data_IF_341661575165
#
_entry.id   IF_341661575165
#
_cell.length_a   1.000
_cell.length_b   1.000
_cell.length_c   1.000
_cell.angle_alpha   90.00
_cell.angle_beta   90.00
_cell.angle_gamma   90.00
#
_symmetry.space_group_name_H-M   'P 1'
#
loop_
_entity.id
_entity.type
_entity.pdbx_description
1 polymer ?
#
# COMPACT_ATOMS: atom_id res chain seq x y z
N UNK A 1 15.04 2.68 -18.60
CA UNK A 1 16.03 2.31 -19.58
C UNK A 1 15.40 3.02 -21.33
N UNK A 2 14.30 2.94 -21.27
CA UNK A 2 14.10 3.86 -22.94
C UNK A 2 14.12 5.24 -22.80
N UNK A 3 13.39 6.12 -21.84
CA UNK A 3 13.59 7.32 -21.32
C UNK A 3 15.59 7.83 -21.74
N UNK A 4 15.88 7.15 -21.29
CA UNK A 4 17.46 7.17 -20.85
C UNK A 4 18.14 7.14 -22.59
N UNK A 5 17.57 6.14 -23.27
CA UNK A 5 18.38 5.88 -24.91
C UNK A 5 17.48 7.03 -25.54
N UNK A 6 16.06 7.29 -25.32
CA UNK A 6 15.67 8.47 -26.13
C UNK A 6 16.06 9.66 -25.83
N UNK A 7 16.91 9.89 -24.43
CA UNK A 7 17.61 11.35 -23.90
C UNK A 7 19.19 11.47 -24.51
N UNK A 8 19.58 9.88 -25.15
CA UNK A 8 20.95 10.24 -25.65
C UNK A 8 20.45 10.25 -27.37
N UNK A 9 19.82 9.92 -27.87
CA UNK A 9 19.58 9.87 -29.14
C UNK A 9 18.78 11.24 -29.45
N UNK A 10 18.75 12.01 -28.51
CA UNK A 10 18.42 13.21 -28.31
C UNK A 10 20.09 14.42 -28.67
N UNK A 11 20.97 13.95 -28.53
CA UNK A 11 22.53 14.01 -28.33
C UNK A 11 22.74 14.62 -26.87
N UNK A 12 21.91 14.31 -25.42
CA UNK A 12 22.30 14.26 -24.49
C UNK A 12 23.01 13.41 -23.95
N UNK A 13 24.26 13.55 -23.21
CA UNK A 13 25.62 13.22 -22.70
C UNK A 13 24.77 12.07 -21.39
N UNK A 14 25.33 11.30 -21.30
CA UNK A 14 25.20 10.17 -20.69
C UNK A 14 25.22 10.80 -18.90
N UNK A 15 26.22 11.34 -18.89
CA UNK A 15 26.47 11.80 -17.44
C UNK A 15 25.95 12.87 -17.25
N UNK A 16 25.05 14.26 -17.85
CA UNK A 16 24.11 14.85 -17.49
C UNK A 16 22.52 14.20 -17.16
N UNK A 17 22.79 12.81 -18.13
CA UNK A 17 21.10 11.94 -17.96
C UNK A 17 21.02 11.88 -16.42
N UNK A 18 22.42 10.68 -16.44
CA UNK A 18 22.09 10.53 -15.05
C UNK A 18 22.11 10.92 -13.69
N UNK A 19 23.05 12.56 -13.85
CA UNK A 19 23.18 13.24 -12.75
C UNK A 19 21.45 13.79 -12.63
N UNK A 20 20.33 13.84 -13.20
CA UNK A 20 19.09 14.30 -13.37
C UNK A 20 18.25 12.60 -12.85
N UNK A 21 18.95 11.58 -13.03
CA UNK A 21 18.21 10.61 -12.59
C UNK A 21 17.34 11.03 -10.97
N UNK A 22 18.07 11.39 -10.06
CA UNK A 22 18.13 10.87 -8.52
C UNK A 22 16.75 12.40 -8.45
N UNK A 23 16.63 13.50 -9.22
CA UNK A 23 15.59 14.47 -9.38
C UNK A 23 14.57 13.90 -9.83
N UNK A 24 14.25 12.59 -10.34
CA UNK A 24 13.26 12.44 -11.40
C UNK A 24 12.41 12.42 -10.30
N UNK A 25 10.87 13.11 -10.03
CA UNK A 25 10.03 12.67 -9.09
C UNK A 25 9.11 11.64 -9.80
N UNK A 26 8.61 10.38 -8.59
CA UNK A 26 7.48 9.51 -9.42
C UNK A 26 6.43 10.59 -10.23
N UNK A 27 5.60 9.64 -10.83
CA UNK A 27 4.78 9.77 -11.79
C UNK A 27 3.49 9.58 -10.34
N UNK A 28 2.87 10.94 -10.22
CA UNK A 28 1.07 10.44 -9.68
C UNK A 28 0.87 9.02 -9.62
N UNK A 29 0.73 8.17 -8.91
CA UNK A 29 -0.19 7.21 -8.75
C UNK A 29 0.27 5.82 -9.60
N UNK A 30 1.61 6.06 -9.76
CA UNK A 30 2.05 5.07 -10.48
C UNK A 30 3.42 4.63 -9.62
N UNK A 31 4.02 3.70 -9.10
CA UNK A 31 4.47 2.84 -8.26
C UNK A 31 4.85 3.90 -7.33
N UNK A 32 4.10 5.41 -7.04
CA UNK A 32 4.56 6.24 -5.75
C UNK A 32 4.32 5.73 -4.78
N UNK A 33 5.54 6.29 -3.85
CA UNK A 33 5.90 5.85 -2.42
C UNK A 33 4.77 7.39 -1.66
N UNK A 34 4.02 6.76 -0.80
CA UNK A 34 3.28 8.04 0.24
C UNK A 34 3.62 8.12 1.39
N UNK A 35 4.17 9.24 2.03
CA UNK A 35 4.67 9.10 3.21
C UNK A 35 5.63 8.43 3.92
N UNK A 36 6.14 8.81 4.86
CA UNK A 36 6.75 8.27 5.74
C UNK A 36 6.35 7.91 7.18
N UNK A 37 6.66 6.47 7.28
CA UNK A 37 6.13 5.26 8.63
C UNK A 37 7.43 5.48 9.44
N UNK A 38 7.48 5.44 10.49
CA UNK A 38 7.78 5.73 11.58
C UNK A 38 8.65 4.54 11.70
N UNK A 39 7.65 3.03 11.76
CA UNK A 39 8.36 1.76 11.68
C UNK A 39 8.90 1.17 10.68
N UNK A 40 9.83 2.45 9.55
CA UNK A 40 10.20 1.79 8.46
C UNK A 40 9.40 1.42 7.24
N UNK A 41 8.08 0.76 7.78
CA UNK A 41 7.14 0.43 6.45
C UNK A 41 7.12 1.41 5.20
N UNK A 42 6.31 0.95 3.97
CA UNK A 42 6.33 2.06 3.19
C UNK A 42 4.99 1.37 2.80
N UNK A 43 4.21 2.59 1.61
CA UNK A 43 2.66 2.49 1.33
C UNK A 43 2.99 3.22 0.05
N UNK A 44 2.82 2.15 -1.34
CA UNK A 44 3.29 2.49 -2.16
C UNK A 44 1.77 2.24 -3.11
N UNK A 45 1.33 3.49 -3.49
CA UNK A 45 -0.02 3.68 -4.67
C UNK A 45 0.63 3.57 -5.87
N UNK A 46 -0.51 2.48 -6.71
CA UNK A 46 -0.63 2.27 -8.17
C UNK A 46 -1.95 2.32 -8.68
N UNK A 47 -1.54 2.62 -9.95
CA UNK A 47 -2.56 2.42 -11.02
C UNK A 47 -3.19 1.06 -11.23
N UNK A 48 -2.19 -0.13 -10.99
CA UNK A 48 -2.60 -1.61 -11.60
C UNK A 48 -4.02 -1.91 -11.09
N UNK A 49 -4.65 -1.74 -12.38
CA UNK A 49 -6.27 -2.52 -12.86
C UNK A 49 -6.62 -3.84 -13.21
N UNK A 50 -5.24 -3.98 -13.98
CA UNK A 50 -5.06 -5.51 -14.86
C UNK A 50 -4.56 -6.45 -14.71
N UNK A 51 -4.93 -7.66 -14.55
CA UNK A 51 -4.00 -8.77 -14.13
C UNK A 51 -2.28 -8.25 -14.37
N UNK A 52 -2.01 -7.94 -15.78
CA UNK A 52 -0.77 -7.73 -16.06
C UNK A 52 0.28 -6.71 -14.93
N UNK A 53 -0.51 -5.57 -15.42
CA UNK A 53 -0.27 -4.58 -14.31
C UNK A 53 0.09 -5.07 -12.65
N UNK A 54 -0.89 -5.32 -12.40
CA UNK A 54 -0.81 -6.10 -10.87
C UNK A 54 0.00 -6.64 -10.93
N UNK A 55 0.67 -7.96 -11.37
CA UNK A 55 1.82 -8.43 -11.72
C UNK A 55 3.16 -7.91 -11.64
N UNK A 56 3.32 -7.33 -12.49
CA UNK A 56 4.65 -6.44 -12.98
C UNK A 56 4.36 -5.51 -11.28
N UNK A 57 3.66 -5.13 -11.30
CA UNK A 57 3.49 -3.80 -9.96
C UNK A 57 4.36 -4.85 -8.57
N UNK A 58 3.44 -6.20 -8.57
CA UNK A 58 3.70 -6.75 -7.33
C UNK A 58 5.32 -7.53 -7.36
N UNK A 59 5.53 -8.00 -8.83
CA UNK A 59 6.98 -8.14 -8.77
C UNK A 59 8.09 -7.87 -8.74
N UNK A 60 7.72 -6.10 -9.39
CA UNK A 60 9.03 -5.06 -8.96
C UNK A 60 9.15 -4.87 -7.73
N UNK A 61 8.26 -4.82 -6.88
CA UNK A 61 8.19 -4.60 -4.65
C UNK A 61 8.92 -5.96 -4.73
N UNK A 62 9.01 -7.09 -5.17
CA UNK A 62 9.21 -8.06 -4.61
C UNK A 62 10.99 -8.47 -4.92
N UNK A 63 11.04 -7.54 -6.03
CA UNK A 63 12.49 -7.35 -6.54
C UNK A 63 13.16 -6.26 -5.72
N UNK A 64 12.50 -5.21 -5.78
CA UNK A 64 13.18 -4.60 -5.02
C UNK A 64 13.30 -4.29 -3.48
N UNK A 65 12.75 -5.24 -2.62
CA UNK A 65 12.21 -5.72 -1.32
C UNK A 65 12.33 -7.43 -1.01
N UNK A 66 13.40 -7.60 -1.39
CA UNK A 66 13.40 -9.27 -1.63
C UNK A 66 12.89 -9.93 -0.29
N UNK A 67 13.51 -9.57 1.35
CA UNK A 67 12.84 -9.90 2.73
C UNK A 67 11.97 -9.34 3.46
N UNK A 68 11.16 -8.61 2.66
CA UNK A 68 10.05 -7.72 3.52
C UNK A 68 8.58 -8.42 2.69
N UNK A 69 7.76 -8.76 3.64
CA UNK A 69 6.00 -8.93 3.39
C UNK A 69 5.76 -8.26 2.44
N UNK A 70 5.23 -8.35 1.92
CA UNK A 70 4.22 -7.52 0.94
C UNK A 70 2.79 -7.72 1.22
N UNK A 71 1.88 -6.72 1.20
CA UNK A 71 0.68 -6.41 1.68
C UNK A 71 -0.02 -6.02 0.46
N UNK A 72 -1.36 -6.41 -0.38
CA UNK A 72 -1.79 -5.65 -1.39
C UNK A 72 -3.04 -5.41 -0.91
N UNK A 73 -3.53 -4.20 -1.42
CA UNK A 73 -4.99 -3.66 -0.82
C UNK A 73 -5.56 -3.57 -2.48
N UNK A 74 -6.73 -4.07 -3.16
CA UNK A 74 -7.65 -3.71 -4.30
C UNK A 74 -8.80 -4.37 -4.49
N UNK A 75 -9.46 -3.29 -5.38
CA UNK A 75 -10.77 -4.64 -5.88
C UNK A 75 -10.71 -4.18 -7.46
N UNK A 76 -11.80 -4.40 -7.78
CA UNK A 76 -12.11 -4.30 -9.51
C UNK A 76 -13.71 -3.60 -9.78
N UNK A 77 -13.19 -2.26 -10.80
CA UNK A 77 -14.52 -1.70 -11.22
C UNK A 77 -15.74 -2.81 -11.52
N UNK A 78 -17.02 -2.46 -11.62
CA UNK A 78 -18.09 -2.68 -11.94
C UNK A 78 -18.34 -2.19 -13.38
N UNK A 79 -19.36 -2.62 -14.55
CA UNK A 79 -19.14 -2.24 -15.13
C UNK A 79 -18.18 -2.68 -16.64
N UNK A 80 -17.50 -3.83 -16.43
CA UNK A 80 -16.14 -3.88 -16.99
C UNK A 80 -15.93 -5.16 -16.96
N UNK A 81 -15.26 -4.93 -17.83
CA UNK A 81 -14.26 -6.72 -18.10
C UNK A 81 -14.35 -8.19 -16.58
N UNK A 82 -15.16 -8.71 -16.72
CA UNK A 82 -15.41 -9.27 -15.34
C UNK A 82 -14.22 -10.58 -15.49
N UNK A 83 -14.14 -11.30 -16.50
CA UNK A 83 -12.58 -12.07 -16.65
C UNK A 83 -11.45 -12.03 -15.80
N UNK A 84 -11.02 -10.30 -15.84
CA UNK A 84 -10.11 -10.37 -14.90
C UNK A 84 -10.05 -10.25 -13.81
N UNK A 85 -11.35 -10.70 -13.00
CA UNK A 85 -11.46 -10.59 -11.33
C UNK A 85 -11.16 -11.86 -10.86
N UNK A 86 -11.16 -12.81 -11.20
CA UNK A 86 -10.47 -14.18 -10.93
C UNK A 86 -9.13 -14.08 -11.47
N UNK A 87 -8.31 -13.31 -12.49
CA UNK A 87 -7.19 -13.74 -12.67
C UNK A 87 -6.44 -12.79 -11.48
N UNK A 88 -6.81 -11.69 -11.46
CA UNK A 88 -6.33 -10.51 -10.24
C UNK A 88 -6.41 -10.96 -9.33
N UNK A 89 -7.24 -11.85 -8.79
CA UNK A 89 -7.15 -12.55 -7.55
C UNK A 89 -6.06 -13.93 -7.22
N UNK A 90 -6.04 -14.63 -8.49
CA UNK A 90 -4.75 -15.44 -8.00
C UNK A 90 -3.49 -14.53 -8.08
N UNK A 91 -3.12 -13.88 -9.31
CA UNK A 91 -2.19 -13.08 -8.85
C UNK A 91 -1.97 -12.44 -7.85
N UNK A 92 -2.90 -11.90 -7.06
CA UNK A 92 -2.10 -11.76 -5.71
C UNK A 92 -2.11 -12.72 -4.35
N UNK A 93 -2.63 -13.67 -4.83
CA UNK A 93 -2.75 -15.14 -4.22
C UNK A 93 -1.25 -15.59 -3.93
N UNK A 94 -0.33 -15.35 -5.45
CA UNK A 94 0.52 -15.88 -5.95
C UNK A 94 1.78 -14.81 -5.55
N UNK A 95 1.87 -13.94 -5.49
CA UNK A 95 3.15 -12.66 -5.33
C UNK A 95 2.69 -12.15 -4.39
N UNK A 96 1.53 -11.66 -3.10
CA UNK A 96 1.61 -10.92 -1.87
C UNK A 96 1.56 -12.07 -0.69
N UNK A 97 2.07 -11.59 0.49
CA UNK A 97 1.72 -11.95 1.66
C UNK A 97 0.29 -12.11 2.37
N UNK A 98 -0.34 -11.23 2.04
CA UNK A 98 -1.32 -11.00 2.44
C UNK A 98 -2.35 -9.80 1.48
N UNK A 99 -3.74 -9.88 1.28
CA UNK A 99 -4.63 -9.38 0.81
C UNK A 99 -5.60 -8.70 1.60
N UNK A 100 -5.72 -7.06 1.36
CA UNK A 100 -6.96 -6.76 1.60
C UNK A 100 -7.84 -6.90 -0.36
N UNK A 101 -9.11 -7.09 0.03
CA UNK A 101 -10.02 -7.18 -0.93
C UNK A 101 -10.90 -6.12 -0.30
N UNK A 102 -10.97 -4.71 -1.30
CA UNK A 102 -12.59 -3.93 -1.25
C UNK A 102 -12.76 -3.28 -2.36
N UNK A 103 -13.32 -2.34 -2.62
CA UNK A 103 -14.44 -1.56 -3.20
C UNK A 103 -13.61 -0.94 -4.22
N UNK A 104 -13.98 -0.77 -5.45
CA UNK A 104 -12.86 0.00 -6.08
C UNK A 104 -14.01 0.72 -6.85
N UNK A 105 -15.02 0.88 -7.97
CA UNK A 105 -15.63 1.61 -8.32
C UNK A 105 -16.65 0.54 -9.28
N UNK A 106 -17.75 -0.14 -8.08
CA UNK A 106 -18.73 -0.57 -8.52
C UNK A 106 -19.81 -0.31 -9.34
N UNK A 107 -20.06 0.67 -9.58
CA UNK A 107 -20.89 1.52 -10.51
C UNK A 107 -22.33 0.98 -10.40
N UNK A 108 -23.14 0.40 -11.39
CA UNK A 108 -24.40 -0.29 -11.21
C UNK A 108 -24.14 -1.80 -10.86
N UNK A 109 -23.04 -2.29 -10.87
CA UNK A 109 -23.21 -3.66 -10.53
C UNK A 109 -23.11 -3.71 -8.91
N UNK A 110 -23.73 -5.03 -8.22
CA UNK A 110 -23.50 -5.12 -6.94
C UNK A 110 -22.07 -5.61 -6.17
N UNK A 111 -21.51 -4.38 -5.46
CA UNK A 111 -20.19 -4.83 -5.18
C UNK A 111 -19.62 -6.43 -4.45
N UNK A 112 -20.49 -6.94 -3.72
CA UNK A 112 -20.51 -8.45 -3.17
C UNK A 112 -19.96 -9.38 -3.99
N UNK A 113 -20.95 -9.41 -5.26
CA UNK A 113 -20.78 -10.16 -6.26
C UNK A 113 -19.14 -9.81 -7.01
N UNK A 114 -19.18 -8.65 -7.36
CA UNK A 114 -17.68 -8.12 -7.66
C UNK A 114 -16.37 -8.98 -7.14
N UNK A 115 -16.37 -8.70 -5.60
CA UNK A 115 -15.53 -9.08 -4.50
C UNK A 115 -15.74 -10.50 -4.49
N UNK A 116 -16.80 -11.59 -4.59
CA UNK A 116 -16.90 -13.02 -4.89
C UNK A 116 -16.64 -13.21 -6.39
N UNK A 117 -16.56 -12.62 -7.06
CA UNK A 117 -15.73 -13.12 -8.34
C UNK A 117 -14.17 -13.03 -8.37
N UNK A 118 -13.68 -11.83 -7.68
CA UNK A 118 -12.10 -12.28 -6.87
C UNK A 118 -11.75 -13.45 -6.54
N UNK A 119 -12.50 -13.03 -5.63
CA UNK A 119 -12.44 -14.49 -4.60
C UNK A 119 -12.19 -15.64 -4.85
N UNK A 120 -12.95 -16.08 -5.80
CA UNK A 120 -12.92 -17.49 -7.03
C UNK A 120 -11.07 -17.66 -7.26
N UNK A 121 -10.48 -16.43 -7.06
CA UNK A 121 -8.66 -16.49 -7.80
C UNK A 121 -8.00 -16.84 -6.50
N UNK A 122 -8.21 -16.65 -5.46
CA UNK A 122 -7.91 -16.44 -4.05
C UNK A 122 -7.47 -17.77 -3.83
N UNK A 123 -6.60 -18.75 -3.38
CA UNK A 123 -6.27 -19.58 -2.41
C UNK A 123 -5.66 -19.27 -1.39
N UNK A 124 -5.19 -18.12 -0.95
CA UNK A 124 -4.51 -17.80 0.53
C UNK A 124 -5.89 -17.52 1.61
N UNK A 125 -5.01 -17.91 2.51
CA UNK A 125 -5.89 -17.94 3.85
C UNK A 125 -5.67 -16.65 4.18
N UNK A 126 -4.73 -15.83 4.11
CA UNK A 126 -4.59 -14.44 4.78
C UNK A 126 -5.12 -13.58 3.49
N UNK A 127 -7.03 -13.49 3.72
CA UNK A 127 -7.01 -12.46 3.19
C UNK A 127 -7.82 -11.70 4.02
N UNK A 128 -8.14 -10.55 3.98
CA UNK A 128 -8.74 -9.40 4.96
C UNK A 128 -9.88 -8.90 3.90
N UNK A 129 -11.41 -9.13 4.02
CA UNK A 129 -12.25 -9.17 2.72
C UNK A 129 -13.05 -7.49 3.78
N UNK A 130 -13.29 -6.40 3.13
CA UNK A 130 -13.18 -4.63 3.99
C UNK A 130 -14.34 -3.96 2.50
N UNK A 131 -15.80 -3.71 2.54
CA UNK A 131 -15.93 -3.62 1.26
C UNK A 131 -15.36 -1.80 1.22
N UNK A 132 -15.79 -1.38 2.57
CA UNK A 132 -15.05 0.26 2.45
C UNK A 132 -13.88 0.37 2.29
N UNK A 133 -13.52 1.18 1.17
CA UNK A 133 -12.12 1.13 0.80
C UNK A 133 -11.67 2.11 1.78
N UNK A 134 -11.80 2.97 2.54
CA UNK A 134 -11.29 4.31 3.36
C UNK A 134 -10.86 3.50 4.37
N UNK A 135 -12.32 2.51 4.67
CA UNK A 135 -11.83 1.57 6.16
C UNK A 135 -10.72 0.86 5.69
N UNK A 136 -10.62 0.06 4.58
CA UNK A 136 -9.61 -1.37 4.21
C UNK A 136 -8.29 -0.10 4.33
N UNK A 137 -8.08 0.72 3.65
CA UNK A 137 -6.88 1.29 3.70
C UNK A 137 -6.28 1.73 4.75
N UNK A 138 -7.17 2.42 5.80
CA UNK A 138 -6.92 2.66 7.61
C UNK A 138 -6.43 1.27 7.89
N UNK A 139 -7.25 0.25 7.67
CA UNK A 139 -6.74 -1.15 8.78
C UNK A 139 -5.61 -1.43 8.03
N UNK A 140 -5.46 -1.82 6.70
CA UNK A 140 -4.03 -2.21 5.88
C UNK A 140 -3.04 -1.27 6.60
N UNK A 141 -3.01 -0.15 6.85
CA UNK A 141 -2.14 1.01 6.99
C UNK A 141 -1.45 0.15 8.58
N UNK A 142 -2.68 0.44 9.49
CA UNK A 142 -3.01 0.29 10.82
C UNK A 142 -1.38 -0.98 11.09
N UNK A 143 -2.37 -2.02 10.54
CA UNK A 143 -2.09 -3.19 10.32
C UNK A 143 -0.51 -3.93 10.07
N UNK A 144 0.22 -2.36 9.43
CA UNK A 144 1.42 -2.91 8.54
C UNK A 144 2.98 -3.06 9.45
N UNK A 145 3.27 -4.07 9.87
CA UNK A 145 4.72 -4.58 10.56
C UNK A 145 5.95 -4.01 9.85
N UNK A 146 6.47 -3.69 11.22
CA UNK A 146 7.59 -2.88 10.43
C UNK A 146 8.51 -3.62 9.54
N UNK A 147 8.99 -2.43 8.47
CA UNK A 147 9.42 -2.89 7.18
C UNK A 147 8.66 -3.60 6.48
N UNK A 148 7.74 -3.68 6.44
CA UNK A 148 6.49 -4.31 4.99
C UNK A 148 6.10 -3.32 4.39
N UNK A 149 6.19 -4.22 3.18
CA UNK A 149 5.64 -3.11 1.96
C UNK A 149 4.00 -3.30 2.00
N UNK A 150 3.06 -1.95 1.62
CA UNK A 150 2.15 -2.26 1.23
C UNK A 150 1.90 -1.36 -0.40
N UNK A 151 1.28 -2.10 -0.94
CA UNK A 151 0.45 -1.54 -2.81
C UNK A 151 -1.24 -1.49 -2.31
N UNK A 152 -1.02 -0.22 -2.31
CA UNK A 152 -2.65 0.54 -2.44
C UNK A 152 -2.80 0.14 -4.24
N UNK A 153 -3.34 -0.54 -4.59
CA UNK A 153 -3.82 -0.96 -6.37
C UNK A 153 -5.09 -0.49 -6.41
N UNK A 154 -5.27 -0.09 -8.04
CA UNK A 154 -6.28 -0.05 -9.07
C UNK A 154 -6.70 1.62 -9.35
N UNK A 155 -6.75 3.13 -8.32
CA UNK A 155 -7.28 3.73 -8.54
C UNK A 155 -6.01 4.56 -8.60
N UNK A 156 -4.71 4.48 -8.25
CA UNK A 156 -3.59 5.54 -8.73
C UNK A 156 -3.81 7.08 -7.88
N UNK A 157 -4.02 7.70 -8.77
CA UNK A 157 -4.30 9.35 -9.24
C UNK A 157 -5.67 9.86 -9.04
N UNK A 158 -6.84 8.53 -9.17
CA UNK A 158 -8.24 8.96 -9.16
C UNK A 158 -8.61 9.78 -8.35
N UNK A 159 -9.75 10.87 -8.09
CA UNK A 159 -10.22 11.28 -6.91
C UNK A 159 -11.60 10.94 -7.15
N UNK A 160 -12.36 9.97 -7.75
CA UNK A 160 -13.66 9.87 -7.24
C UNK A 160 -13.72 8.73 -7.74
N UNK A 161 -15.02 7.71 -6.66
CA UNK A 161 -15.47 6.81 -6.23
C UNK A 161 -17.11 6.60 -6.84
N UNK A 162 -16.75 5.49 -7.91
CA UNK A 162 -18.79 5.71 -8.62
C UNK A 162 -19.40 4.67 -8.28
N UNK A 163 -20.26 4.83 -7.51
CA UNK A 163 -21.25 4.14 -6.66
C UNK A 163 -22.55 4.02 -7.13
N UNK A 164 -23.70 3.36 -7.86
CA UNK A 164 -24.77 3.90 -8.06
C UNK A 164 -24.06 4.83 -9.72
N UNK A 165 -25.55 5.30 -9.87
CA UNK A 165 -25.06 6.53 -10.14
C UNK A 165 -24.57 8.23 -9.56
N UNK A 166 -23.78 7.81 -8.72
CA UNK A 166 -23.58 8.57 -8.06
C UNK A 166 -21.67 8.92 -7.67
N UNK A 167 -21.03 9.69 -8.50
CA UNK A 167 -19.59 10.26 -8.44
C UNK A 167 -19.37 10.76 -7.24
N UNK A 168 -18.70 10.10 -5.94
CA UNK A 168 -18.14 10.56 -4.75
C UNK A 168 -16.57 11.37 -5.11
N UNK A 169 -16.48 12.39 -4.14
CA UNK A 169 -15.11 12.72 -4.16
C UNK A 169 -14.34 11.47 -3.32
N UNK A 170 -13.11 11.11 -3.61
CA UNK A 170 -12.13 9.64 -2.77
C UNK A 170 -10.73 10.17 -3.99
N UNK A 171 -10.25 9.87 -2.97
CA UNK A 171 -9.21 10.23 -2.71
C UNK A 171 -8.08 9.03 -1.94
N UNK A 172 -7.19 7.61 -2.63
CA UNK A 172 -6.49 7.09 -1.71
C UNK A 172 -5.40 7.72 -1.40
N UNK A 173 -4.55 8.65 -1.86
CA UNK A 173 -3.54 9.41 -1.71
C UNK A 173 -4.06 10.18 0.20
N UNK A 174 -5.05 10.59 -0.17
CA UNK A 174 -5.82 11.32 0.96
C UNK A 174 -5.63 10.99 1.97
N UNK A 175 -6.50 9.62 1.78
CA UNK A 175 -6.13 8.31 3.25
C UNK A 175 -5.72 7.61 3.94
N UNK A 176 -4.48 7.68 2.57
CA UNK A 176 -2.89 7.05 3.22
C UNK A 176 -2.32 7.62 3.66
N UNK A 177 -2.02 9.18 3.62
CA UNK A 177 -1.76 9.95 4.32
C UNK A 177 -2.19 10.05 5.47
N UNK A 178 -3.56 10.30 5.90
CA UNK A 178 -4.02 10.64 7.01
C UNK A 178 -4.02 9.21 7.76
N UNK A 179 -3.99 7.88 7.62
CA UNK A 179 -3.80 7.03 8.07
C UNK A 179 -2.38 6.87 8.81
N UNK A 180 -1.09 7.10 7.57
CA UNK A 180 0.02 7.26 7.96
C UNK A 180 0.24 8.39 9.14
N UNK A 181 -0.26 9.22 9.34
CA UNK A 181 -0.20 10.09 10.05
C UNK A 181 -0.87 9.91 11.77
N UNK A 182 -1.81 8.54 11.50
CA UNK A 182 -2.22 8.38 13.20
C UNK A 182 -1.76 7.11 13.31
N UNK A 183 -1.15 6.16 12.36
CA UNK A 183 -0.54 5.37 13.11
C UNK A 183 1.17 6.10 13.22
N UNK A 184 1.77 6.92 13.21
CA UNK A 184 2.85 7.91 13.37
C UNK A 184 2.35 8.42 14.77
N UNK A 185 1.63 8.63 15.34
CA UNK A 185 0.84 9.12 16.23
C UNK A 185 1.04 8.21 17.64
N UNK A 186 0.20 6.88 17.80
CA UNK A 186 0.37 5.72 17.84
C UNK A 186 1.49 5.10 18.41
N UNK A 187 2.33 5.26 17.29
CA UNK A 187 3.94 4.58 17.79
C UNK A 187 4.61 5.56 18.50
N UNK A 188 4.72 7.00 18.35
CA UNK A 188 5.14 7.56 19.38
C UNK A 188 4.80 7.43 20.74
N UNK A 189 2.99 7.28 20.77
CA UNK A 189 2.71 7.67 22.35
C UNK A 189 3.35 5.92 22.77
N UNK A 190 3.32 4.83 21.99
CA UNK A 190 4.00 3.60 22.46
C UNK A 190 5.19 3.66 23.50
N UNK A 191 6.00 4.58 22.01
CA UNK A 191 7.39 4.67 22.82
C UNK A 191 7.51 5.27 23.88
N UNK A 192 6.86 6.47 24.16
CA UNK A 192 6.66 7.74 25.28
C UNK A 192 6.19 6.35 26.59
N UNK A 193 5.34 5.76 26.39
CA UNK A 193 4.90 4.90 27.06
C UNK A 193 5.96 4.01 28.03
N UNK A 194 6.51 3.16 27.29
CA UNK A 194 7.70 2.06 27.50
C UNK A 194 8.67 2.62 27.75
N UNK A 195 8.96 3.76 27.83
CA UNK A 195 10.10 5.08 28.43
C UNK A 195 9.90 5.09 30.19
N UNK A 196 8.27 5.71 30.00
CA UNK A 196 7.78 6.19 30.66
C UNK A 196 7.72 4.26 32.44
N UNK A 197 8.03 3.21 31.70
CA UNK A 197 7.65 1.98 32.34
C UNK A 197 8.84 1.60 32.48
N UNK A 198 10.08 1.79 31.18
CA UNK A 198 11.48 1.50 31.90
C UNK A 198 12.05 2.13 33.14
N UNK A 199 12.01 3.72 33.28
CA UNK A 199 12.12 4.81 34.19
C UNK A 199 11.82 4.35 35.78
N UNK A 200 10.63 3.71 35.76
CA UNK A 200 9.82 3.43 36.60
C UNK A 200 10.46 1.92 37.69
N UNK A 201 10.87 1.12 36.50
CA UNK A 201 11.12 -0.12 36.81
C UNK A 201 12.93 -0.14 37.49
N UNK A 202 13.55 1.07 36.31
CA UNK A 202 15.22 1.23 37.60
C UNK A 202 14.78 1.84 38.77
N UNK A 203 13.60 2.74 39.42
CA UNK A 203 13.86 3.41 40.13
C UNK A 203 13.01 2.77 41.38
N UNK A 204 12.95 1.53 41.18
CA UNK A 204 12.29 0.31 42.27
C UNK A 204 13.07 -0.59 42.39
N UNK A 205 14.72 -0.75 41.89
CA UNK A 205 15.33 -1.58 42.04
C UNK A 205 16.53 -1.61 42.29
N UNK A 206 16.91 -0.14 42.82
CA UNK A 206 18.09 0.46 43.89
C UNK A 206 18.06 -0.30 44.91
N UNK A 207 18.95 -1.20 45.53
CA UNK A 207 19.31 -1.53 46.57
C UNK A 207 19.43 -0.16 47.68
N UNK A 208 18.19 -0.58 48.50
CA UNK A 208 18.60 0.30 49.70
C UNK A 208 20.08 0.10 50.01
N UNK A 209 21.29 0.92 50.10
CA UNK A 209 22.63 0.36 50.93
C UNK A 209 21.54 0.81 52.64
N UNK A 210 21.64 -0.60 53.20
CA UNK A 210 21.69 -0.46 54.58
C UNK A 210 23.26 0.09 54.94
N UNK A 211 23.72 1.50 55.58
CA UNK A 211 24.58 1.62 56.41
C UNK A 211 24.33 0.90 57.74
N UNK A 212 25.50 -0.28 58.05
CA UNK A 212 25.84 -0.56 59.04
C UNK A 212 26.70 0.41 59.78
#
# INVERSE_FOLDING_TARGET
>A
MMAIIAAQKSNLSLNKILGVIPKIRSVEGRLEKIGNIKNKSKVILDYAHTPDALKISLLSLREQFPNKKIVVLFGCGGNRDQNKRSKMGKIASLYADQIYLTDDNPRLENPNKIRKDIKKGINSKKISEISDRAKAISEAVKNLTTGNILLVAGKGHEKIQEIGNRKIYFSDKKIILNAIKLKNLNLSNNLKLNLIKAVSYTHLTLPTKVRV
#
